data_IF_339040413117
#
_entry.id   IF_339040413117
#
_cell.length_a   1.000
_cell.length_b   1.000
_cell.length_c   1.000
_cell.angle_alpha   90.00
_cell.angle_beta   90.00
_cell.angle_gamma   90.00
#
_symmetry.space_group_name_H-M   'P 1'
#
loop_
_entity.id
_entity.type
_entity.pdbx_description
1 polymer ?
#
# COMPACT_ATOMS: atom_id res chain seq x y z
N UNK A 1 -10.91 -13.85 18.04
CA UNK A 1 -10.98 -13.98 17.21
C UNK A 1 -10.35 -13.53 15.74
N UNK A 2 -9.77 -14.18 15.13
CA UNK A 2 -9.26 -13.66 14.01
C UNK A 2 -10.19 -12.89 13.11
N UNK A 3 -9.83 -11.58 12.39
CA UNK A 3 -11.19 -10.96 11.38
C UNK A 3 -10.26 -11.19 10.20
N UNK A 4 -9.61 -11.95 10.12
CA UNK A 4 -8.68 -11.88 8.54
C UNK A 4 -9.38 -13.02 8.19
N UNK A 5 -9.49 -12.93 6.57
CA UNK A 5 -10.23 -13.83 5.21
C UNK A 5 -9.23 -14.98 5.40
N UNK A 6 -9.76 -15.40 5.06
CA UNK A 6 -9.11 -16.89 4.54
C UNK A 6 -7.80 -16.80 3.09
N UNK A 7 -8.15 -15.48 2.63
CA UNK A 7 -7.73 -15.80 1.66
C UNK A 7 -6.48 -14.83 1.80
N UNK A 8 -6.35 -13.73 2.26
CA UNK A 8 -5.52 -13.02 3.31
C UNK A 8 -4.33 -13.54 3.78
N UNK A 9 -3.28 -12.77 3.23
CA UNK A 9 -1.51 -13.39 4.34
C UNK A 9 -1.43 -12.19 5.14
N UNK A 10 -0.73 -12.46 6.10
CA UNK A 10 -0.23 -12.23 7.22
C UNK A 10 1.39 -12.01 7.06
N UNK A 11 2.09 -10.70 7.47
CA UNK A 11 3.26 -10.70 7.84
C UNK A 11 3.84 -11.03 9.04
N UNK A 12 4.83 -11.47 9.40
CA UNK A 12 5.33 -11.75 10.28
C UNK A 12 6.59 -10.55 10.60
N UNK A 13 6.17 -9.99 12.06
CA UNK A 13 7.46 -8.79 12.43
C UNK A 13 7.84 -9.11 13.39
N UNK A 14 8.48 -9.25 14.01
CA UNK A 14 9.58 -9.58 15.16
C UNK A 14 8.72 -8.56 15.93
N UNK A 15 8.31 -8.79 17.59
CA UNK A 15 7.94 -8.08 18.20
C UNK A 15 8.92 -6.92 18.71
N UNK A 16 9.86 -7.08 18.83
CA UNK A 16 11.03 -5.97 19.76
C UNK A 16 11.14 -5.04 18.51
N UNK A 17 11.19 -5.47 16.74
CA UNK A 17 11.22 -4.83 15.84
C UNK A 17 9.97 -3.93 16.16
N UNK A 18 8.71 -4.66 15.83
CA UNK A 18 7.29 -3.87 15.81
C UNK A 18 7.21 -2.61 17.04
N UNK A 19 7.97 -3.15 18.28
CA UNK A 19 7.50 -2.20 19.31
C UNK A 19 8.80 -0.85 19.32
N UNK A 20 9.95 -1.17 18.49
CA UNK A 20 11.24 -0.02 18.17
C UNK A 20 10.40 1.22 17.31
N UNK A 21 9.77 0.54 16.76
CA UNK A 21 9.02 1.59 15.66
C UNK A 21 8.51 3.25 16.38
N UNK A 22 9.04 4.30 15.69
CA UNK A 22 8.93 5.77 16.61
C UNK A 22 7.40 5.79 15.53
N UNK A 23 6.23 4.85 15.71
CA UNK A 23 4.66 5.48 15.38
C UNK A 23 3.71 4.86 16.24
N UNK A 24 3.09 6.04 16.59
CA UNK A 24 1.91 6.14 17.94
C UNK A 24 1.38 4.33 17.49
N UNK A 25 1.18 3.36 18.24
CA UNK A 25 1.19 2.22 18.38
C UNK A 25 -0.51 1.74 17.50
N UNK A 26 -1.59 2.68 17.47
CA UNK A 26 -2.42 2.72 16.67
C UNK A 26 -2.72 2.64 15.19
N UNK A 27 -1.30 3.68 14.85
CA UNK A 27 -1.06 3.43 13.36
C UNK A 27 0.23 2.72 12.85
N UNK A 28 0.52 2.22 13.62
CA UNK A 28 1.57 0.98 13.41
C UNK A 28 1.47 0.32 12.40
N UNK A 29 0.21 -0.76 11.93
CA UNK A 29 0.29 -1.36 10.89
C UNK A 29 -0.15 -0.75 9.82
N UNK A 30 -1.06 0.31 9.64
CA UNK A 30 -1.14 1.45 8.65
C UNK A 30 0.18 1.87 7.96
N UNK A 31 0.91 2.50 9.21
CA UNK A 31 2.14 2.70 8.55
C UNK A 31 2.97 2.25 7.75
N UNK A 32 2.80 0.48 7.87
CA UNK A 32 4.04 -0.89 7.47
C UNK A 32 3.16 -0.74 6.22
N UNK A 33 2.08 -1.34 6.15
CA UNK A 33 1.02 -0.94 5.05
C UNK A 33 1.19 -0.44 3.90
N UNK A 34 1.09 0.76 4.32
CA UNK A 34 1.24 1.95 3.01
C UNK A 34 3.04 2.19 2.90
N UNK A 35 3.84 1.90 3.68
CA UNK A 35 5.16 2.19 3.05
C UNK A 35 5.91 1.09 2.69
N UNK A 36 4.98 -0.35 3.14
CA UNK A 36 4.97 -1.30 2.09
C UNK A 36 4.71 -1.24 0.52
N UNK A 37 3.44 -0.48 0.20
CA UNK A 37 2.58 -0.06 -0.69
C UNK A 37 3.36 0.42 -1.53
N UNK A 38 4.08 1.91 -1.13
CA UNK A 38 5.22 2.49 -1.83
C UNK A 38 6.41 1.76 -2.09
N UNK A 39 7.04 1.22 -1.27
CA UNK A 39 7.94 0.37 -1.94
C UNK A 39 8.11 -0.72 -3.01
N UNK A 40 6.55 -1.46 -3.19
CA UNK A 40 6.70 -2.11 -3.94
C UNK A 40 6.21 -1.52 -5.09
N UNK A 41 5.23 -0.96 -5.45
CA UNK A 41 5.36 0.41 -6.07
C UNK A 41 6.47 1.01 -6.92
N UNK A 42 7.11 1.61 -6.27
CA UNK A 42 7.83 2.11 -6.62
C UNK A 42 9.01 1.13 -7.58
N UNK A 43 9.27 0.11 -7.13
CA UNK A 43 10.15 -1.37 -7.37
C UNK A 43 9.47 -1.76 -8.42
N UNK A 44 8.05 -1.38 -8.81
CA UNK A 44 7.36 -2.14 -10.11
C UNK A 44 7.10 -3.58 -9.43
N UNK A 45 6.93 -3.71 -8.62
CA UNK A 45 6.39 -4.92 -7.71
C UNK A 45 4.97 -5.03 -8.19
N UNK A 46 4.19 -3.86 -7.53
CA UNK A 46 2.96 -3.73 -8.00
C UNK A 46 2.53 -2.79 -8.80
N UNK A 47 1.26 -3.06 -9.48
CA UNK A 47 0.63 -1.81 -9.67
C UNK A 47 0.14 -0.81 -9.17
N UNK A 48 -0.38 0.12 -9.39
CA UNK A 48 -0.93 1.64 -9.21
C UNK A 48 -2.36 1.19 -8.55
N UNK A 49 -2.73 0.36 -8.86
CA UNK A 49 -4.23 0.15 -8.07
C UNK A 49 -3.97 -0.83 -7.19
N UNK A 50 -3.32 -1.94 -6.93
CA UNK A 50 -2.81 -2.80 -6.07
C UNK A 50 -2.22 -2.36 -5.01
N UNK A 51 -1.35 -1.35 -5.19
CA UNK A 51 -0.38 -0.34 -4.60
C UNK A 51 -1.19 0.12 -3.50
N UNK A 52 -2.21 1.25 -3.44
CA UNK A 52 -3.10 2.24 -3.34
C UNK A 52 -4.01 1.27 -2.21
N UNK A 53 -4.84 -0.18 -3.14
CA UNK A 53 -5.33 -1.02 -2.06
C UNK A 53 -4.58 -1.70 -1.25
N UNK A 54 -3.06 -2.08 -1.04
CA UNK A 54 -2.64 -2.36 0.14
C UNK A 54 -2.58 -1.35 1.01
N UNK A 55 -2.42 0.01 1.00
CA UNK A 55 -1.83 0.93 1.60
C UNK A 55 -3.39 1.29 1.80
N UNK A 56 -4.45 0.64 1.48
CA UNK A 56 -6.19 0.96 1.86
C UNK A 56 -6.34 2.71 1.68
N UNK A 57 -5.75 3.02 0.75
CA UNK A 57 -5.97 4.74 -0.05
C UNK A 57 -6.88 4.70 -1.30
N UNK A 58 -7.81 5.63 -1.06
CA UNK A 58 -7.89 5.88 -2.50
C UNK A 58 -7.06 6.35 -3.24
N UNK A 59 -7.50 6.38 -4.86
CA UNK A 59 -6.21 6.55 -6.47
C UNK A 59 -5.92 7.84 -5.56
N UNK A 60 -6.16 8.86 -5.67
CA UNK A 60 -6.21 9.95 -4.88
C UNK A 60 -5.19 10.36 -4.18
N UNK A 61 -5.42 9.57 -2.65
CA UNK A 61 -4.68 10.01 -1.17
C UNK A 61 -3.30 9.22 -2.26
N UNK A 62 -3.81 7.97 -2.61
CA UNK A 62 -1.82 7.20 -3.17
C UNK A 62 -1.08 7.97 -3.97
N UNK A 63 -1.97 8.68 -4.93
CA UNK A 63 -1.08 9.85 -6.33
C UNK A 63 -0.65 10.51 -5.14
N UNK A 64 -1.16 11.57 -4.31
CA UNK A 64 -0.61 12.60 -3.75
C UNK A 64 0.62 11.91 -2.60
N UNK A 65 0.42 10.92 -2.25
CA UNK A 65 1.59 10.50 -1.00
C UNK A 65 2.69 10.30 -2.34
N UNK A 66 2.74 9.84 -3.51
CA UNK A 66 3.47 9.25 -4.33
C UNK A 66 4.38 10.86 -4.73
N UNK A 67 3.41 11.71 -4.92
CA UNK A 67 4.21 12.74 -5.50
C UNK A 67 4.60 13.54 -4.38
N UNK A 68 4.37 13.41 -3.19
CA UNK A 68 4.79 14.07 -1.88
C UNK A 68 6.29 13.01 -1.85
N UNK A 69 6.78 12.45 -2.43
CA UNK A 69 7.63 11.37 -1.79
C UNK A 69 8.63 11.25 -3.02
N UNK A 70 7.80 11.93 -4.32
CA UNK A 70 9.11 11.93 -5.54
C UNK A 70 9.13 10.87 -6.19
N UNK A 71 7.90 10.18 -6.32
CA UNK A 71 8.23 8.83 -7.20
C UNK A 71 7.09 9.25 -8.19
N UNK A 72 8.03 9.00 -9.27
CA UNK A 72 6.70 8.85 -10.48
C UNK A 72 6.18 7.64 -10.71
N UNK A 73 4.95 8.15 -11.31
CA UNK A 73 3.75 6.88 -11.55
C UNK A 73 4.15 6.59 -12.76
N UNK A 74 3.75 5.13 -12.78
CA UNK A 74 4.37 4.23 -13.68
C UNK A 74 3.40 3.50 -14.64
N UNK A 75 3.38 4.51 -15.59
CA UNK A 75 1.57 4.06 -16.66
C UNK A 75 2.08 2.52 -17.75
N UNK A 76 1.99 1.61 -17.37
CA UNK A 76 1.84 0.66 -18.35
C UNK A 76 0.40 -0.02 -18.60
N UNK A 77 0.54 -0.54 -19.75
CA UNK A 77 -1.19 -0.81 -19.74
C UNK A 77 -1.88 -1.53 -18.98
N UNK A 78 -1.20 -2.54 -18.17
CA UNK A 78 -1.82 -3.31 -16.91
C UNK A 78 -2.45 -2.26 -15.96
N UNK A 79 -1.44 -1.16 -15.83
CA UNK A 79 -1.94 -0.18 -14.65
C UNK A 79 -2.74 0.83 -15.36
N UNK A 80 -3.35 1.18 -16.21
CA UNK A 80 -4.17 1.65 -16.94
C UNK A 80 -5.70 1.35 -16.99
N UNK A 81 -5.23 -0.20 -17.35
CA UNK A 81 -6.58 -0.82 -17.07
C UNK A 81 -6.92 -0.93 -15.40
N UNK A 82 -6.13 -1.00 -14.60
CA UNK A 82 -6.88 -1.30 -13.46
C UNK A 82 -7.33 0.05 -12.82
N UNK A 83 -6.56 1.48 -13.13
CA UNK A 83 -6.97 2.53 -13.16
C UNK A 83 -8.56 2.39 -13.43
N UNK A 84 -8.78 2.41 -14.77
CA UNK A 84 -10.19 2.31 -14.93
C UNK A 84 -10.91 1.46 -14.25
N UNK A 85 -10.56 0.39 -14.07
CA UNK A 85 -11.78 -0.57 -13.17
C UNK A 85 -12.19 0.00 -11.99
N UNK A 86 -10.97 0.87 -10.96
CA UNK A 86 -11.30 1.43 -10.06
C UNK A 86 -12.08 2.73 -10.27
N UNK A 87 -12.01 3.69 -11.22
CA UNK A 87 -12.34 4.65 -11.40
C UNK A 87 -13.92 4.59 -10.96
N UNK A 88 -14.47 3.02 -11.73
CA UNK A 88 -15.81 3.20 -12.09
C UNK A 88 -16.53 2.18 -11.14
N UNK A 89 -16.13 2.24 -10.16
CA UNK A 89 -16.06 1.69 -8.35
C UNK A 89 -16.65 3.40 -7.63
#
# INVERSE_FOLDING_TARGET
MSASSPSEKQLSIPKDVYRAMKVPEDKRDETIQKELAVSLYREKILSFGKARQLANMTKWEFHDLLKERNIERHYTEENFKEDLKYAKE
#
